data_IF_671417623763
#
_entry.id   IF_671417623763
#
_cell.length_a   1.000
_cell.length_b   1.000
_cell.length_c   1.000
_cell.angle_alpha   90.00
_cell.angle_beta   90.00
_cell.angle_gamma   90.00
#
_symmetry.space_group_name_H-M   'P 1'
#
loop_
_entity.id
_entity.type
_entity.pdbx_description
1 polymer ?
#
# COMPACT_ATOMS: atom_id res chain seq x y z
N UNK A 1 23.88 27.93 69.27
CA UNK A 1 24.72 27.74 68.05
C UNK A 1 23.72 27.66 66.91
N UNK A 2 24.23 28.78 66.11
CA UNK A 2 23.88 29.09 64.51
C UNK A 2 22.50 28.22 63.93
N UNK A 3 21.56 29.19 63.44
CA UNK A 3 21.75 30.49 62.51
C UNK A 3 21.33 29.43 61.30
N UNK A 4 20.19 29.67 59.95
CA UNK A 4 19.18 30.45 59.88
C UNK A 4 18.23 29.65 58.80
N UNK A 5 17.08 30.03 59.07
CA UNK A 5 16.10 30.75 58.03
C UNK A 5 15.81 29.99 56.57
N UNK A 6 14.43 29.74 56.19
CA UNK A 6 13.47 30.43 56.71
C UNK A 6 12.14 29.98 55.49
N UNK A 7 10.79 30.04 55.90
CA UNK A 7 9.40 29.96 54.90
C UNK A 7 9.35 29.76 53.77
N UNK A 8 8.29 28.62 53.09
CA UNK A 8 6.77 28.98 53.42
C UNK A 8 6.12 29.51 52.63
N UNK A 9 5.18 29.24 51.93
CA UNK A 9 3.97 29.75 51.58
C UNK A 9 4.38 30.79 49.99
N UNK A 10 3.59 30.24 49.11
CA UNK A 10 2.42 31.36 48.12
C UNK A 10 2.52 30.86 46.72
N UNK A 11 1.77 30.99 45.53
CA UNK A 11 0.26 31.12 45.75
C UNK A 11 0.38 31.37 43.83
N UNK A 12 -0.75 30.32 43.45
CA UNK A 12 -1.42 30.37 42.55
C UNK A 12 -1.67 32.33 41.84
N UNK A 13 -1.45 32.04 40.72
CA UNK A 13 -2.21 32.70 39.43
C UNK A 13 -2.85 32.41 38.08
N UNK A 14 -3.60 32.35 38.25
CA UNK A 14 -4.66 32.70 36.77
C UNK A 14 -4.41 32.93 35.22
N UNK A 15 -5.15 32.52 34.71
CA UNK A 15 -5.30 32.33 32.56
C UNK A 15 -4.99 33.78 32.38
N UNK A 16 -3.95 33.78 31.15
CA UNK A 16 -4.49 34.53 30.33
C UNK A 16 -3.27 34.00 29.14
N UNK A 17 -3.81 33.44 27.91
CA UNK A 17 -2.76 33.58 26.43
C UNK A 17 -1.78 34.21 26.11
N UNK A 18 -0.62 33.10 26.06
CA UNK A 18 0.22 32.93 24.97
C UNK A 18 1.07 31.66 24.82
N UNK A 19 0.98 31.33 23.22
CA UNK A 19 1.95 29.80 23.16
C UNK A 19 3.14 30.56 23.13
N UNK A 20 3.71 29.44 23.90
CA UNK A 20 4.97 29.36 23.48
C UNK A 20 5.41 27.63 23.89
N UNK A 21 5.65 27.06 23.09
CA UNK A 21 6.01 25.49 23.10
C UNK A 21 7.61 25.66 23.27
N UNK A 22 8.01 25.16 24.55
CA UNK A 22 9.19 24.66 25.09
C UNK A 22 9.14 23.39 25.04
N UNK A 23 9.93 22.57 23.80
CA UNK A 23 10.36 21.42 23.82
C UNK A 23 11.48 21.02 24.60
N UNK A 24 11.53 20.44 25.72
CA UNK A 24 12.32 20.03 26.36
C UNK A 24 12.74 18.55 25.59
N UNK A 25 14.04 18.46 24.96
CA UNK A 25 14.57 17.40 24.66
C UNK A 25 15.19 16.46 25.97
N UNK A 26 14.41 15.92 26.23
CA UNK A 26 13.95 14.21 26.89
C UNK A 26 14.87 13.26 26.47
N UNK A 27 16.17 13.13 26.46
CA UNK A 27 17.00 12.53 25.93
C UNK A 27 16.98 10.75 26.16
N UNK A 28 15.66 10.23 25.30
CA UNK A 28 15.32 9.09 25.28
C UNK A 28 16.14 8.33 23.93
N UNK A 29 16.96 7.25 23.96
CA UNK A 29 17.63 6.70 23.22
C UNK A 29 16.78 5.08 22.36
N UNK A 30 15.37 5.73 22.09
CA UNK A 30 14.74 5.72 21.00
C UNK A 30 14.58 5.73 19.77
N UNK A 31 15.98 5.03 19.24
CA UNK A 31 16.06 5.08 17.19
C UNK A 31 14.82 4.93 16.80
N UNK A 32 14.03 6.35 16.11
CA UNK A 32 13.26 6.78 15.61
C UNK A 32 12.83 4.97 14.50
N UNK A 33 12.48 4.34 15.07
CA UNK A 33 12.69 3.66 13.80
C UNK A 33 10.88 3.13 13.27
N UNK A 34 11.28 3.56 11.84
CA UNK A 34 10.40 3.35 11.33
C UNK A 34 10.28 1.93 10.14
N UNK A 35 8.76 1.59 10.04
CA UNK A 35 8.49 0.70 9.08
C UNK A 35 8.78 1.23 8.02
N UNK A 36 9.58 0.55 6.62
CA UNK A 36 9.98 1.31 5.52
C UNK A 36 9.70 -0.43 4.29
N UNK A 37 8.80 -0.49 3.22
CA UNK A 37 8.26 -0.64 2.35
C UNK A 37 9.63 -0.82 1.01
N UNK A 38 9.69 -1.96 0.75
CA UNK A 38 11.38 -1.86 -0.24
C UNK A 38 10.78 -2.82 -1.35
N UNK A 39 10.36 -2.30 -2.09
CA UNK A 39 9.63 -3.52 -3.70
C UNK A 39 10.89 -3.62 -4.82
N UNK A 40 11.00 -4.65 -5.26
CA UNK A 40 11.70 -5.23 -6.12
C UNK A 40 11.04 -6.34 -7.24
N UNK A 41 11.37 -6.10 -8.47
CA UNK A 41 10.97 -6.97 -9.40
C UNK A 41 11.33 -8.21 -10.13
N UNK A 42 10.58 -9.16 -9.65
CA UNK A 42 11.06 -10.25 -10.18
C UNK A 42 10.42 -11.09 -11.26
N UNK A 43 11.23 -12.23 -11.89
CA UNK A 43 11.27 -12.57 -13.43
C UNK A 43 11.08 -14.48 -12.88
N UNK A 44 9.85 -14.64 -11.82
CA UNK A 44 9.59 -16.06 -12.21
C UNK A 44 10.05 -17.41 -13.47
N UNK A 45 10.51 -18.40 -13.75
CA UNK A 45 9.98 -18.68 -14.38
C UNK A 45 8.56 -19.56 -14.63
N UNK A 46 8.50 -20.43 -15.81
CA UNK A 46 7.52 -21.00 -16.01
C UNK A 46 6.65 -21.88 -14.97
N UNK A 47 7.69 -22.72 -14.19
CA UNK A 47 7.42 -23.79 -13.68
C UNK A 47 7.01 -22.96 -12.10
N UNK A 48 7.65 -22.17 -11.77
CA UNK A 48 7.72 -20.63 -10.95
C UNK A 48 6.39 -20.34 -10.94
N UNK A 49 5.93 -19.40 -11.80
CA UNK A 49 4.39 -18.94 -11.96
C UNK A 49 3.35 -20.08 -12.15
N UNK A 50 3.76 -21.13 -12.64
CA UNK A 50 2.73 -22.18 -12.35
C UNK A 50 2.21 -22.54 -10.69
N UNK A 51 3.06 -22.52 -9.51
CA UNK A 51 3.21 -22.90 -8.44
C UNK A 51 2.78 -21.21 -7.74
N UNK A 52 3.20 -20.21 -8.07
CA UNK A 52 2.63 -18.88 -7.94
C UNK A 52 0.51 -18.43 -8.42
N UNK A 53 0.67 -19.21 -9.29
CA UNK A 53 -0.61 -19.05 -9.68
C UNK A 53 -1.63 -19.77 -8.67
N UNK A 54 -1.32 -20.80 -8.64
CA UNK A 54 -1.39 -22.17 -7.59
C UNK A 54 -2.04 -21.57 -5.75
N UNK A 55 -0.84 -21.00 -5.88
CA UNK A 55 -1.08 -20.31 -4.33
C UNK A 55 -1.95 -19.25 -4.16
N UNK A 56 -1.73 -17.99 -5.45
CA UNK A 56 -2.59 -16.90 -5.59
C UNK A 56 -4.19 -17.12 -5.73
N UNK A 57 -4.40 -18.80 -6.64
CA UNK A 57 -5.48 -19.43 -6.16
C UNK A 57 -6.31 -19.76 -4.78
N UNK A 58 -5.27 -20.53 -3.94
CA UNK A 58 -5.40 -21.07 -3.03
C UNK A 58 -6.07 -19.90 -2.29
N UNK A 59 -5.47 -18.96 -2.32
CA UNK A 59 -5.60 -17.42 -1.04
C UNK A 59 -6.77 -17.13 -1.43
N UNK A 60 -7.07 -16.54 -2.37
CA UNK A 60 -8.63 -16.43 -3.38
C UNK A 60 -10.07 -16.70 -2.53
N UNK A 61 -9.39 -18.57 -2.87
CA UNK A 61 -10.67 -19.39 -2.10
C UNK A 61 -10.82 -19.10 -0.69
N UNK A 62 -9.88 -19.34 0.05
CA UNK A 62 -9.62 -19.42 1.23
C UNK A 62 -10.01 -17.62 1.91
N UNK A 63 -9.79 -16.52 1.26
CA UNK A 63 -10.44 -15.19 1.32
C UNK A 63 -11.82 -15.18 1.01
N UNK A 64 -12.41 -15.60 -0.29
CA UNK A 64 -13.62 -15.68 -0.38
C UNK A 64 -14.65 -16.31 0.51
N UNK A 65 -14.14 -17.66 0.70
CA UNK A 65 -14.97 -18.42 1.69
C UNK A 65 -15.02 -17.93 3.61
N UNK A 66 -14.53 -17.31 3.70
CA UNK A 66 -14.09 -16.40 5.02
C UNK A 66 -15.06 -15.77 4.73
N UNK A 67 -14.91 -14.91 3.74
CA UNK A 67 -16.00 -13.57 3.68
C UNK A 67 -17.58 -14.03 3.20
N UNK A 68 -17.53 -15.33 2.65
CA UNK A 68 -18.76 -15.57 2.21
C UNK A 68 -19.43 -16.41 3.70
N UNK A 69 -18.76 -17.42 4.21
CA UNK A 69 -19.13 -17.21 6.02
C UNK A 69 -19.67 -16.24 6.89
N UNK A 70 -18.55 -14.87 6.75
CA UNK A 70 -19.00 -13.99 7.23
C UNK A 70 -20.57 -13.33 6.87
N UNK A 71 -20.81 -13.14 5.00
CA UNK A 71 -22.02 -12.88 5.12
C UNK A 71 -22.78 -13.61 5.12
N UNK A 72 -23.06 -14.95 5.71
CA UNK A 72 -23.69 -15.88 6.00
C UNK A 72 -24.65 -15.98 7.75
N UNK A 73 -23.53 -15.48 8.22
CA UNK A 73 -24.17 -15.49 9.61
C UNK A 73 -25.42 -14.51 9.53
N UNK A 74 -26.32 -14.92 10.76
CA UNK A 74 -27.43 -14.46 10.62
C UNK A 74 -27.26 -13.02 11.40
N UNK A 75 -28.34 -12.18 11.14
CA UNK A 75 -28.32 -10.96 11.42
C UNK A 75 -28.78 -11.49 13.48
N UNK A 76 -27.80 -10.10 13.99
CA UNK A 76 -27.89 -10.34 15.70
C UNK A 76 -26.73 -11.83 16.28
N UNK A 77 -26.39 -12.56 15.29
CA UNK A 77 -25.16 -13.13 15.48
C UNK A 77 -23.74 -12.67 15.63
N UNK A 78 -23.05 -13.12 16.51
CA UNK A 78 -21.49 -12.45 16.53
C UNK A 78 -20.96 -12.61 15.14
N UNK A 79 -20.10 -12.28 14.41
CA UNK A 79 -19.14 -12.43 13.98
C UNK A 79 -18.18 -13.72 14.40
N UNK A 80 -17.66 -14.73 13.36
CA UNK A 80 -16.62 -15.74 13.49
C UNK A 80 -15.27 -14.89 13.79
N UNK A 81 -14.81 -15.82 14.79
CA UNK A 81 -13.36 -14.94 14.71
C UNK A 81 -12.36 -15.11 13.61
N UNK A 82 -11.18 -14.54 13.53
CA UNK A 82 -10.32 -14.55 12.47
C UNK A 82 -9.58 -16.55 12.96
N UNK A 83 -9.39 -16.44 14.09
CA UNK A 83 -9.28 -17.72 14.25
C UNK A 83 -10.17 -18.74 14.22
N UNK A 84 -11.33 -18.55 14.26
CA UNK A 84 -12.65 -19.36 13.77
C UNK A 84 -12.70 -19.56 12.23
N UNK A 85 -12.43 -18.24 11.23
CA UNK A 85 -12.37 -18.45 9.99
C UNK A 85 -11.41 -19.35 10.01
N UNK A 86 -10.19 -19.47 10.34
CA UNK A 86 -8.81 -20.08 10.07
C UNK A 86 -9.01 -21.34 10.50
N UNK A 87 -10.06 -21.94 11.40
CA UNK A 87 -9.88 -23.45 11.52
C UNK A 87 -11.01 -23.61 10.36
N UNK A 88 -12.49 -22.97 10.15
CA UNK A 88 -13.09 -23.41 8.76
C UNK A 88 -12.71 -23.70 7.61
N UNK A 89 -12.06 -22.59 7.27
CA UNK A 89 -11.76 -22.37 5.43
C UNK A 89 -10.54 -22.40 5.42
N UNK A 90 -9.09 -23.10 6.45
CA UNK A 90 -8.27 -24.02 5.84
C UNK A 90 -7.83 -25.09 6.83
N UNK A 91 -8.02 -25.08 8.25
CA UNK A 91 -7.61 -26.95 8.72
C UNK A 91 -8.84 -27.74 8.78
N UNK A 92 -9.87 -27.43 8.45
CA UNK A 92 -11.08 -28.33 8.01
C UNK A 92 -10.88 -28.63 6.48
N UNK A 93 -11.28 -27.23 6.31
CA UNK A 93 -11.39 -27.75 4.44
C UNK A 93 -10.03 -28.24 3.93
N UNK A 94 -8.94 -27.96 4.41
CA UNK A 94 -7.91 -29.15 3.84
C UNK A 94 -8.25 -30.73 4.24
N UNK A 95 -9.04 -30.73 4.84
CA UNK A 95 -9.36 -32.54 5.03
C UNK A 95 -10.33 -32.79 4.27
N UNK A 96 -10.83 -32.05 3.31
CA UNK A 96 -12.47 -32.04 2.48
C UNK A 96 -11.75 -32.47 1.26
N UNK A 97 -12.68 -33.58 0.35
CA UNK A 97 -12.07 -33.68 -1.47
C UNK A 97 -12.16 -32.15 -1.96
N UNK A 98 -12.84 -31.49 -1.57
CA UNK A 98 -13.28 -30.49 -2.82
C UNK A 98 -11.89 -29.33 -2.23
N UNK A 99 -11.30 -29.52 -1.30
CA UNK A 99 -10.27 -28.35 -0.76
C UNK A 99 -9.15 -28.69 -0.05
N UNK A 100 -8.64 -30.23 -0.53
CA UNK A 100 -7.62 -30.68 0.06
C UNK A 100 -6.76 -30.38 -0.93
N UNK A 101 -6.74 -30.23 -1.96
CA UNK A 101 -5.61 -28.98 -2.69
C UNK A 101 -5.18 -27.76 -1.80
N UNK A 102 -5.50 -27.16 -0.68
CA UNK A 102 -4.91 -26.00 -0.18
C UNK A 102 -3.37 -26.74 0.45
N UNK A 103 -3.57 -27.75 0.98
CA UNK A 103 -2.42 -28.70 1.51
C UNK A 103 -1.11 -28.44 0.96
N UNK A 104 -0.93 -28.31 -0.84
CA UNK A 104 -0.08 -28.12 -1.51
C UNK A 104 0.70 -26.66 -1.68
N UNK A 105 -0.21 -26.13 -0.81
CA UNK A 105 0.67 -25.03 -0.40
C UNK A 105 0.99 -24.25 0.87
N UNK A 106 2.00 -23.43 1.18
CA UNK A 106 1.84 -22.66 2.04
C UNK A 106 1.31 -22.19 2.90
N UNK A 107 0.98 -22.57 4.16
CA UNK A 107 -0.24 -22.12 4.66
C UNK A 107 -0.27 -21.13 5.34
N UNK A 108 1.53 -20.22 5.81
CA UNK A 108 1.29 -18.76 5.97
C UNK A 108 0.75 -17.57 4.85
N UNK A 109 0.33 -17.73 3.83
CA UNK A 109 -0.31 -16.59 2.95
C UNK A 109 -1.42 -17.24 2.92
N UNK A 110 -2.26 -18.28 3.19
CA UNK A 110 -3.39 -18.27 3.39
C UNK A 110 -4.06 -18.10 4.86
N UNK A 111 -2.98 -18.00 5.96
CA UNK A 111 -3.76 -17.86 7.63
C UNK A 111 -3.90 -16.03 7.43
N UNK A 112 -2.63 -15.47 6.58
CA UNK A 112 -2.59 -14.39 6.12
C UNK A 112 -3.35 -13.53 5.39
N UNK A 113 -4.24 -14.27 4.85
CA UNK A 113 -5.37 -14.04 3.41
C UNK A 113 -6.55 -13.54 4.74
N UNK A 114 -6.84 -14.37 5.97
CA UNK A 114 -7.88 -14.22 6.56
C UNK A 114 -7.45 -13.22 7.53
N UNK A 115 -6.21 -12.68 7.66
CA UNK A 115 -5.89 -11.58 8.92
C UNK A 115 -6.24 -10.51 8.10
N UNK A 116 -5.97 -10.31 6.31
CA UNK A 116 -6.19 -9.24 5.80
C UNK A 116 -7.61 -8.87 4.96
N UNK A 117 -8.30 -9.96 6.12
CA UNK A 117 -9.97 -9.57 5.60
C UNK A 117 -10.33 -9.12 6.76
N UNK A 118 -9.83 -9.71 8.05
CA UNK A 118 -10.34 -9.36 9.66
C UNK A 118 -9.55 -7.78 9.43
N UNK A 119 -8.79 -7.28 8.93
CA UNK A 119 -7.85 -5.64 9.42
C UNK A 119 -9.11 -5.00 8.42
N UNK A 120 -9.30 -5.58 7.12
CA UNK A 120 -10.36 -5.04 5.95
C UNK A 120 -12.09 -4.45 7.02
N UNK A 121 -12.26 -5.75 7.63
CA UNK A 121 -13.59 -5.62 8.59
C UNK A 121 -13.50 -3.94 9.38
N UNK A 122 -12.36 -4.16 10.13
CA UNK A 122 -11.52 -3.40 11.08
C UNK A 122 -11.63 -1.62 10.56
N UNK A 123 -10.80 -1.81 9.39
CA UNK A 123 -10.81 -0.59 8.63
C UNK A 123 -12.51 -0.08 8.54
N UNK A 124 -13.36 -0.74 8.29
CA UNK A 124 -14.46 -0.71 7.57
C UNK A 124 -15.67 -0.08 9.08
N UNK A 125 -15.07 -0.72 10.02
CA UNK A 125 -16.12 -0.36 10.96
C UNK A 125 -15.91 0.69 11.38
N UNK A 126 -14.34 1.23 11.19
CA UNK A 126 -13.69 2.58 11.91
C UNK A 126 -14.26 3.72 10.86
N UNK A 127 -14.51 3.45 9.84
CA UNK A 127 -15.17 3.91 9.03
C UNK A 127 -16.18 4.68 8.73
N UNK A 128 -16.88 3.63 9.58
CA UNK A 128 -18.09 4.09 9.58
C UNK A 128 -18.47 4.93 10.92
N UNK A 129 -17.51 4.93 11.76
CA UNK A 129 -17.13 6.06 12.92
C UNK A 129 -16.92 6.88 12.39
N UNK A 130 -16.57 7.31 11.11
CA UNK A 130 -15.90 8.60 10.38
C UNK A 130 -14.43 8.56 10.40
N UNK A 131 -13.90 7.27 11.09
CA UNK A 131 -12.27 7.51 10.82
C UNK A 131 -11.97 6.81 9.23
N UNK A 132 -11.36 7.31 8.42
CA UNK A 132 -11.10 7.34 7.29
C UNK A 132 -12.38 6.26 6.18
N UNK A 133 -12.14 6.23 4.81
CA UNK A 133 -12.90 6.00 4.19
C UNK A 133 -13.12 4.54 3.13
N UNK A 134 -12.60 3.58 4.75
CA UNK A 134 -12.66 2.39 3.74
C UNK A 134 -14.01 1.25 3.58
N UNK A 135 -14.69 0.68 2.65
CA UNK A 135 -15.72 0.15 2.06
C UNK A 135 -15.67 -1.51 2.64
N UNK A 136 -17.08 -1.50 2.51
CA UNK A 136 -17.25 -3.52 2.85
C UNK A 136 -16.14 -4.17 2.04
N UNK A 137 -15.92 -5.27 2.58
CA UNK A 137 -14.51 -6.13 2.21
C UNK A 137 -15.82 -6.71 0.66
N UNK A 138 -15.15 -6.76 -0.84
CA UNK A 138 -15.48 -7.77 -1.57
C UNK A 138 -14.70 -8.55 -2.22
N UNK A 139 -15.17 -9.92 -2.65
CA UNK A 139 -15.10 -10.76 -3.15
C UNK A 139 -13.50 -10.50 -3.86
N UNK A 140 -12.59 -11.44 -3.84
CA UNK A 140 -11.31 -11.21 -4.44
C UNK A 140 -11.47 -12.03 -6.24
N UNK A 141 -11.12 -11.54 -7.26
CA UNK A 141 -11.64 -12.23 -8.65
C UNK A 141 -10.04 -11.97 -9.02
N UNK A 142 -10.20 -13.10 -9.99
CA UNK A 142 -9.15 -13.60 -10.39
C UNK A 142 -8.30 -13.33 -11.42
N UNK A 143 -8.79 -12.10 -12.25
CA UNK A 143 -8.11 -10.86 -12.89
C UNK A 143 -7.76 -9.57 -12.23
N UNK A 144 -7.80 -9.20 -10.68
CA UNK A 144 -7.16 -8.40 -10.11
C UNK A 144 -5.78 -8.30 -9.90
N UNK A 145 -5.47 -7.85 -9.07
CA UNK A 145 -4.28 -8.07 -8.22
C UNK A 145 -3.85 -9.14 -7.52
N UNK A 146 -3.29 -9.84 -7.44
CA UNK A 146 -2.68 -10.93 -6.66
C UNK A 146 -1.66 -11.06 -5.75
N UNK A 147 -1.89 -11.09 -4.54
CA UNK A 147 -0.51 -11.22 -3.74
C UNK A 147 -1.00 -12.03 -2.57
N UNK A 148 0.42 -12.60 -2.50
CA UNK A 148 1.19 -13.70 -1.05
C UNK A 148 1.83 -13.12 0.02
N UNK A 149 1.37 -13.32 1.15
CA UNK A 149 2.36 -12.56 1.84
C UNK A 149 2.97 -13.37 2.82
N UNK A 150 4.37 -13.49 3.27
CA UNK A 150 4.93 -14.13 4.10
C UNK A 150 5.65 -13.83 5.41
N UNK A 151 4.87 -14.30 6.02
CA UNK A 151 5.60 -13.55 7.84
C UNK A 151 6.99 -14.61 8.25
N UNK A 152 7.83 -14.29 9.10
CA UNK A 152 8.58 -14.81 9.57
C UNK A 152 8.52 -16.41 9.48
N UNK A 153 9.34 -17.03 9.04
CA UNK A 153 9.38 -18.47 8.99
C UNK A 153 8.62 -19.06 7.68
N UNK A 154 8.25 -17.97 6.80
CA UNK A 154 7.70 -18.24 5.95
C UNK A 154 8.84 -18.47 4.60
N UNK A 155 9.52 -17.37 4.72
CA UNK A 155 10.79 -16.78 3.42
C UNK A 155 12.07 -16.72 4.49
N UNK A 156 12.63 -16.76 3.35
CA UNK A 156 14.49 -16.41 3.56
C UNK A 156 14.73 -15.68 2.76
N UNK A 157 16.34 -15.25 2.86
CA UNK A 157 16.81 -14.46 1.85
C UNK A 157 18.13 -15.53 1.84
N UNK A 158 18.47 -15.98 0.95
CA UNK A 158 20.06 -16.85 0.20
C UNK A 158 20.93 -16.50 -0.39
N UNK A 159 21.77 -15.57 -0.03
CA UNK A 159 22.51 -14.90 -0.27
C UNK A 159 21.51 -14.07 -1.58
N UNK A 160 21.50 -14.22 -2.71
CA UNK A 160 21.03 -12.93 -3.89
C UNK A 160 19.82 -13.42 -4.10
N UNK A 161 18.45 -14.54 -3.68
CA UNK A 161 17.74 -15.22 -3.83
C UNK A 161 16.83 -15.10 -2.92
N UNK A 162 16.04 -15.04 -2.97
CA UNK A 162 14.59 -14.95 -2.43
C UNK A 162 14.03 -16.27 -2.24
N UNK A 163 14.58 -17.08 -0.75
CA UNK A 163 13.20 -18.69 -0.65
C UNK A 163 12.10 -17.95 -0.05
N UNK A 164 11.12 -19.00 -0.40
CA UNK A 164 10.05 -19.31 -0.14
C UNK A 164 9.44 -20.30 0.58
N UNK A 165 8.50 -20.46 1.53
CA UNK A 165 8.44 -22.26 1.94
C UNK A 165 7.57 -22.99 1.03
N UNK A 166 7.71 -24.20 0.64
CA UNK A 166 7.25 -24.87 -0.67
C UNK A 166 7.20 -24.49 -1.77
N UNK A 167 7.83 -23.28 -2.08
CA UNK A 167 8.00 -22.96 -3.53
C UNK A 167 9.47 -23.28 -3.77
N UNK A 168 10.50 -22.92 -2.91
CA UNK A 168 11.94 -22.84 -3.65
C UNK A 168 12.38 -21.41 -3.71
N UNK A 169 13.28 -21.13 -4.23
CA UNK A 169 14.24 -20.27 -4.57
C UNK A 169 13.69 -19.39 -5.87
N UNK A 170 14.22 -17.85 -5.47
CA UNK A 170 13.23 -17.27 -6.58
C UNK A 170 14.24 -15.74 -6.89
N UNK A 171 14.34 -15.64 -8.32
CA UNK A 171 15.73 -14.72 -8.50
C UNK A 171 15.09 -13.13 -8.53
N UNK A 172 15.61 -12.30 -7.60
CA UNK A 172 14.96 -11.30 -7.59
C UNK A 172 16.20 -10.00 -8.26
N UNK A 173 15.17 -9.12 -8.81
CA UNK A 173 16.29 -8.28 -9.38
C UNK A 173 16.23 -7.29 -8.34
N UNK A 174 17.41 -7.16 -7.25
CA UNK A 174 17.91 -5.79 -6.49
C UNK A 174 18.52 -4.40 -6.78
N UNK A 175 17.60 -3.58 -6.48
CA UNK A 175 18.33 -2.17 -7.11
C UNK A 175 18.78 -1.47 -5.92
N UNK A 176 18.85 -2.02 -4.71
CA UNK A 176 19.39 -1.42 -3.27
C UNK A 176 19.23 -2.84 -2.27
N UNK A 177 20.26 -1.97 -1.43
CA UNK A 177 20.66 -3.15 -0.27
C UNK A 177 19.13 -2.81 0.79
N UNK A 178 18.35 -3.60 1.34
CA UNK A 178 17.86 -3.74 2.52
C UNK A 178 18.37 -3.15 3.64
N UNK A 179 17.38 -2.40 4.13
CA UNK A 179 18.38 -1.50 5.45
C UNK A 179 18.18 -2.50 6.99
N UNK A 180 16.79 -3.51 7.07
CA UNK A 180 17.65 -4.46 8.07
C UNK A 180 16.68 -6.09 7.79
N UNK A 181 17.14 -6.60 7.81
CA UNK A 181 16.11 -8.06 7.85
C UNK A 181 14.75 -7.61 8.02
N UNK A 182 14.00 -8.11 6.94
CA UNK A 182 12.54 -8.13 6.41
C UNK A 182 11.94 -8.97 7.70
N UNK A 183 10.67 -7.89 8.06
CA UNK A 183 9.78 -8.88 8.87
C UNK A 183 8.92 -9.70 8.44
N UNK A 184 8.39 -9.26 6.65
CA UNK A 184 7.63 -9.35 5.98
C UNK A 184 7.90 -9.66 4.40
N UNK A 185 7.68 -10.52 3.69
CA UNK A 185 7.73 -10.19 2.16
C UNK A 185 6.52 -10.34 1.35
N UNK A 186 5.52 -9.68 0.74
CA UNK A 186 4.88 -9.80 0.11
C UNK A 186 4.75 -10.39 -1.38
N UNK A 187 4.80 -11.29 -2.03
CA UNK A 187 4.48 -11.01 -3.54
C UNK A 187 3.69 -11.02 -3.73
N UNK A 188 3.53 -9.89 -5.19
CA UNK A 188 2.64 -9.69 -5.99
C UNK A 188 2.67 -9.59 -7.65
N UNK A 189 1.41 -9.83 -8.08
CA UNK A 189 1.89 -10.40 -9.09
C UNK A 189 0.11 -8.94 -9.80
N UNK A 190 0.72 -8.18 -10.68
CA UNK A 190 -0.59 -7.14 -11.10
C UNK A 190 -1.12 -7.46 -12.43
N UNK A 191 -1.88 -7.23 -12.84
CA UNK A 191 -3.05 -7.17 -13.76
C UNK A 191 -2.43 -7.07 -14.87
N UNK A 192 -0.98 -6.47 -15.39
CA UNK A 192 -0.46 -6.85 -16.74
C UNK A 192 0.45 -8.04 -16.02
N UNK A 193 0.59 -8.65 -15.42
CA UNK A 193 0.99 -9.79 -15.22
C UNK A 193 2.96 -9.90 -14.74
N UNK A 194 2.99 -8.65 -14.29
CA UNK A 194 4.66 -8.75 -13.17
C UNK A 194 4.37 -8.89 -12.32
N UNK A 195 5.68 -9.55 -11.64
CA UNK A 195 5.69 -10.03 -10.48
C UNK A 195 6.87 -9.52 -9.94
N UNK A 196 6.14 -9.10 -8.13
CA UNK A 196 7.12 -8.32 -7.46
C UNK A 196 7.33 -8.81 -6.21
N UNK A 197 8.53 -8.77 -5.51
CA UNK A 197 8.47 -8.87 -4.18
C UNK A 197 8.65 -7.65 -3.73
N UNK A 198 7.66 -7.48 -1.97
CA UNK A 198 7.85 -5.92 -1.18
C UNK A 198 8.11 -6.46 -0.06
N UNK A 199 9.18 -6.24 0.24
CA UNK A 199 9.67 -6.62 1.67
C UNK A 199 9.54 -5.55 2.64
N UNK A 200 8.91 -5.53 3.99
CA UNK A 200 8.82 -4.65 5.03
C UNK A 200 9.82 -4.45 6.03
N UNK A 201 10.53 -3.51 6.40
CA UNK A 201 11.72 -3.58 6.72
C UNK A 201 11.62 -2.51 7.30
N UNK A 202 12.84 -2.26 8.83
CA UNK A 202 12.78 -1.28 9.73
C UNK A 202 13.83 -0.16 8.89
N UNK A 203 13.71 1.12 9.40
CA UNK A 203 14.95 1.70 8.76
C UNK A 203 14.64 3.14 10.08
N UNK A 204 16.02 3.83 10.07
CA UNK A 204 16.44 4.88 11.12
C UNK A 204 16.07 5.81 10.01
N UNK A 205 15.37 6.77 10.62
CA UNK A 205 14.93 8.42 9.93
C UNK A 205 15.99 8.68 10.36
N UNK A 206 17.13 9.33 9.32
CA UNK A 206 18.02 10.34 9.16
C UNK A 206 17.56 11.67 9.37
N UNK A 207 17.22 12.26 10.52
CA UNK A 207 17.50 13.90 10.78
C UNK A 207 18.30 14.26 9.93
N UNK A 208 18.12 15.66 9.44
CA UNK A 208 19.58 16.27 8.71
C UNK A 208 18.65 18.06 9.74
N UNK A 209 20.45 18.41 9.89
CA UNK A 209 20.00 19.40 10.23
C UNK A 209 19.45 20.82 8.99
N UNK A 210 18.58 21.70 9.57
CA UNK A 210 17.98 22.85 8.88
C UNK A 210 19.48 23.95 8.65
N UNK A 211 19.65 24.46 7.38
CA UNK A 211 20.23 25.33 6.90
C UNK A 211 19.74 26.19 5.89
N UNK A 212 18.28 26.24 5.59
CA UNK A 212 17.50 27.13 5.11
C UNK A 212 18.51 26.85 3.38
N UNK A 213 17.09 27.10 2.32
CA UNK A 213 16.10 28.29 1.91
C UNK A 213 14.36 27.08 1.97
N UNK A 214 13.67 27.79 2.18
CA UNK A 214 12.22 27.69 1.97
C UNK A 214 11.37 28.10 0.54
N UNK A 215 10.40 26.89 0.17
CA UNK A 215 9.67 26.81 -1.15
C UNK A 215 8.52 26.84 -0.76
N UNK A 216 7.82 27.88 -1.26
CA UNK A 216 6.32 27.42 -1.34
C UNK A 216 5.68 27.19 -2.79
N UNK A 217 5.18 25.73 -2.91
CA UNK A 217 4.72 25.53 -3.77
C UNK A 217 2.96 25.01 -3.97
N UNK A 218 2.44 25.85 -4.88
CA UNK A 218 1.06 26.05 -5.47
C UNK A 218 0.52 25.12 -5.89
N UNK A 219 -0.47 24.01 -6.10
CA UNK A 219 -1.01 23.40 -6.87
C UNK A 219 -1.67 23.25 -8.00
N UNK A 220 -1.64 23.61 -9.19
CA UNK A 220 -2.83 23.58 -10.41
C UNK A 220 -2.60 22.30 -11.22
N UNK A 221 -3.88 22.78 -11.78
CA UNK A 221 -4.63 21.73 -13.18
C UNK A 221 -4.10 22.04 -14.11
N UNK A 222 -3.51 22.96 -14.78
CA UNK A 222 -2.68 23.09 -16.12
C UNK A 222 -1.73 22.89 -16.00
N UNK A 223 -0.86 23.39 -15.03
CA UNK A 223 0.61 23.76 -14.51
C UNK A 223 0.43 22.58 -13.51
N UNK A 224 1.19 21.37 -13.13
CA UNK A 224 1.14 20.49 -11.78
C UNK A 224 1.47 20.87 -10.69
N UNK A 225 2.26 22.19 -10.46
CA UNK A 225 2.82 22.62 -9.67
C UNK A 225 3.63 24.31 -10.19
N UNK A 226 3.37 25.03 -8.91
CA UNK A 226 4.43 26.51 -9.77
C UNK A 226 5.07 26.73 -7.79
N UNK A 227 6.34 26.78 -8.13
CA UNK A 227 7.11 26.92 -6.82
C UNK A 227 7.43 28.09 -6.89
N UNK A 228 7.27 28.98 -5.31
CA UNK A 228 7.84 30.50 -5.76
C UNK A 228 8.89 30.95 -6.16
N UNK A 229 10.12 30.05 -6.57
CA UNK A 229 11.46 30.03 -6.93
C UNK A 229 11.26 29.03 -7.87
N UNK A 230 11.67 29.38 -9.31
CA UNK A 230 12.29 28.31 -10.15
C UNK A 230 11.07 28.42 -11.26
N UNK A 231 11.32 27.18 -12.32
CA UNK A 231 10.44 27.13 -13.04
C UNK A 231 8.78 26.89 -13.18
N UNK A 232 7.86 26.85 -13.88
CA UNK A 232 6.31 26.01 -13.16
C UNK A 232 6.96 24.51 -13.99
N UNK A 233 6.61 23.43 -12.93
CA UNK A 233 6.48 22.32 -13.04
C UNK A 233 5.54 21.71 -13.83
N UNK A 234 5.48 21.26 -14.74
CA UNK A 234 4.24 20.42 -15.66
C UNK A 234 4.41 19.38 -15.79
N UNK A 235 2.64 18.73 -15.53
CA UNK A 235 2.80 17.65 -15.72
C UNK A 235 3.22 16.42 -16.94
N UNK A 236 3.31 15.31 -17.39
CA UNK A 236 3.30 14.65 -18.04
C UNK A 236 1.96 14.46 -19.37
N UNK A 237 2.00 14.87 -20.41
CA UNK A 237 0.97 14.21 -20.92
C UNK A 237 0.31 12.70 -21.21
N UNK A 238 -0.76 12.65 -20.86
CA UNK A 238 -1.22 11.32 -21.24
C UNK A 238 -2.08 11.12 -21.69
N UNK A 239 -2.92 11.57 -22.78
CA UNK A 239 -4.07 11.84 -23.68
C UNK A 239 -4.01 10.65 -24.51
N UNK A 240 -2.86 10.77 -25.27
CA UNK A 240 -2.56 9.68 -25.92
C UNK A 240 -2.87 8.30 -25.86
N UNK A 241 -1.90 8.00 -24.36
CA UNK A 241 -2.46 6.67 -23.89
C UNK A 241 -3.69 6.24 -23.55
N UNK A 242 -4.14 7.12 -22.82
CA UNK A 242 -5.63 7.31 -22.45
C UNK A 242 -6.45 7.04 -23.38
N UNK A 243 -6.39 7.69 -24.85
CA UNK A 243 -7.19 7.28 -25.80
C UNK A 243 -6.91 6.05 -26.67
N UNK A 244 -5.59 5.06 -26.64
CA UNK A 244 -5.62 4.19 -26.63
C UNK A 244 -6.42 2.88 -25.43
N UNK A 245 -6.37 3.15 -24.39
CA UNK A 245 -7.08 2.78 -23.30
C UNK A 245 -9.01 2.92 -23.64
N UNK A 246 -9.18 3.78 -24.23
CA UNK A 246 -10.84 3.80 -23.74
C UNK A 246 -11.26 3.20 -25.67
N UNK A 247 -10.41 3.25 -26.33
CA UNK A 247 -10.43 2.21 -27.48
C UNK A 247 -10.81 0.73 -27.62
N UNK A 248 -9.22 0.41 -26.57
CA UNK A 248 -9.61 -0.73 -26.30
C UNK A 248 -10.29 -1.36 -25.20
N UNK A 249 -10.77 -0.17 -24.60
CA UNK A 249 -12.11 -0.58 -23.39
C UNK A 249 -13.13 -0.62 -23.75
N UNK A 250 -13.74 0.17 -25.19
CA UNK A 250 -15.13 -0.25 -25.79
C UNK A 250 -14.99 -1.48 -26.74
N UNK A 251 -13.52 -1.91 -27.30
CA UNK A 251 -13.35 -2.60 -28.38
C UNK A 251 -14.12 -4.16 -26.92
N UNK A 252 -12.84 -4.18 -25.85
CA UNK A 252 -12.93 -5.29 -24.83
C UNK A 252 -15.01 -5.20 -24.72
N UNK A 253 -15.73 -4.22 -24.20
CA UNK A 253 -17.05 -4.28 -24.01
C UNK A 253 -18.09 -5.23 -24.56
N UNK A 254 -17.59 -5.30 -26.11
CA UNK A 254 -18.32 -5.96 -27.25
C UNK A 254 -17.64 -7.13 -27.42
N UNK A 255 -16.50 -7.82 -26.82
CA UNK A 255 -16.41 -9.21 -26.57
C UNK A 255 -17.11 -10.70 -25.75
N UNK A 256 -17.34 -11.43 -25.86
CA UNK A 256 -18.23 -12.70 -25.46
C UNK A 256 -17.05 -12.53 -24.18
N UNK A 257 -17.58 -12.74 -22.85
CA UNK A 257 -16.65 -13.21 -21.56
C UNK A 257 -16.21 -14.02 -21.91
N UNK A 258 -14.91 -14.32 -21.22
CA UNK A 258 -14.56 -15.29 -21.16
C UNK A 258 -13.97 -15.63 -22.54
N UNK A 259 -13.73 -15.20 -23.54
CA UNK A 259 -13.43 -15.57 -24.71
C UNK A 259 -11.36 -15.58 -24.48
N UNK A 260 -10.67 -16.41 -25.05
CA UNK A 260 -9.55 -15.80 -25.19
C UNK A 260 -9.13 -14.67 -26.17
N UNK A 261 -9.77 -14.04 -27.12
CA UNK A 261 -9.55 -12.58 -27.47
C UNK A 261 -9.84 -11.52 -26.54
N UNK A 262 -10.71 -11.74 -25.44
CA UNK A 262 -11.28 -10.73 -24.52
C UNK A 262 -10.15 -10.85 -23.51
N UNK A 263 -9.50 -12.09 -23.24
CA UNK A 263 -7.97 -11.91 -22.21
C UNK A 263 -7.00 -11.33 -22.82
N UNK A 264 -6.97 -11.30 -24.14
CA UNK A 264 -6.05 -10.42 -24.88
C UNK A 264 -6.09 -9.00 -24.64
N UNK A 265 -7.33 -8.96 -24.50
CA UNK A 265 -7.71 -7.64 -24.97
C UNK A 265 -7.37 -6.44 -23.40
N UNK A 266 -7.48 -7.35 -22.26
CA UNK A 266 -7.73 -7.05 -20.86
C UNK A 266 -6.40 -6.65 -20.63
N UNK A 267 -5.30 -7.99 -21.51
CA UNK A 267 -3.57 -7.49 -20.80
C UNK A 267 -3.50 -5.86 -21.38
N UNK A 268 -3.82 -6.23 -22.95
CA UNK A 268 -3.32 -4.95 -23.70
C UNK A 268 -3.68 -3.63 -22.46
N UNK A 269 -5.20 -3.70 -22.46
CA UNK A 269 -5.73 -2.51 -21.07
C UNK A 269 -4.67 -2.36 -19.89
N UNK A 270 -4.48 -3.52 -19.46
CA UNK A 270 -3.44 -4.09 -17.85
C UNK A 270 -2.29 -3.27 -18.02
N UNK A 271 -1.73 -3.39 -19.36
CA UNK A 271 -0.25 -3.07 -19.49
C UNK A 271 0.11 -1.24 -20.32
N UNK A 272 -0.76 -0.82 -21.06
CA UNK A 272 -1.26 0.52 -21.26
C UNK A 272 -1.39 1.63 -19.89
N UNK A 273 -2.18 0.63 -19.05
CA UNK A 273 -2.69 1.41 -17.52
C UNK A 273 -1.29 1.26 -16.81
N UNK A 274 -0.27 0.01 -16.72
CA UNK A 274 0.66 0.25 -15.91
C UNK A 274 1.52 1.10 -16.40
N UNK A 275 1.86 1.43 -17.37
CA UNK A 275 2.51 2.24 -18.50
C UNK A 275 1.91 3.76 -18.36
N UNK A 276 1.07 4.35 -17.77
CA UNK A 276 0.24 5.63 -17.48
C UNK A 276 0.89 5.65 -15.80
N UNK A 277 0.79 4.36 -15.25
CA UNK A 277 1.09 4.86 -13.51
C UNK A 277 2.47 4.64 -13.20
N UNK A 278 3.61 4.17 -14.23
CA UNK A 278 4.80 3.97 -13.78
C UNK A 278 4.76 5.50 -14.62
N UNK A 279 4.44 6.13 -15.32
CA UNK A 279 5.12 7.45 -15.92
C UNK A 279 4.92 8.25 -14.62
N UNK A 280 3.48 8.15 -14.23
CA UNK A 280 2.68 9.19 -12.93
C UNK A 280 3.78 9.11 -11.70
N UNK A 281 4.02 7.85 -11.47
CA UNK A 281 5.23 7.55 -10.47
C UNK A 281 6.59 8.27 -10.74
N UNK A 282 6.68 7.90 -11.32
CA UNK A 282 8.29 8.28 -11.90
C UNK A 282 8.11 10.10 -11.78
N UNK A 283 7.26 10.41 -12.54
CA UNK A 283 7.14 12.12 -12.53
C UNK A 283 7.20 12.48 -11.08
N UNK A 284 6.27 11.78 -9.97
CA UNK A 284 6.21 12.53 -8.68
C UNK A 284 7.77 11.87 -7.62
N UNK A 285 8.25 10.89 -8.63
CA UNK A 285 9.27 10.64 -7.30
C UNK A 285 10.46 11.60 -7.81
N UNK A 286 10.58 12.11 -8.89
CA UNK A 286 11.95 12.70 -9.65
C UNK A 286 11.55 14.20 -8.76
N UNK A 287 10.24 14.65 -9.20
CA UNK A 287 9.77 16.19 -8.69
C UNK A 287 10.33 16.02 -6.84
N UNK A 288 9.38 14.78 -5.82
CA UNK A 288 9.38 14.91 -4.55
C UNK A 288 11.00 14.64 -4.27
N UNK A 289 11.60 13.92 -5.23
CA UNK A 289 13.21 13.96 -4.74
C UNK A 289 13.95 15.36 -4.86
N UNK A 290 13.58 15.96 -5.84
CA UNK A 290 14.13 17.32 -6.02
C UNK A 290 13.64 18.51 -5.33
N UNK A 291 12.77 18.32 -5.54
CA UNK A 291 11.98 19.10 -4.05
C UNK A 291 12.78 19.34 -2.55
N UNK A 292 12.99 17.69 -1.86
CA UNK A 292 13.47 17.71 -1.32
C UNK A 292 14.98 18.12 -0.92
N UNK A 293 15.83 17.32 -1.80
CA UNK A 293 17.19 17.68 -1.97
C UNK A 293 17.44 18.99 -2.57
N UNK A 294 16.35 19.85 -3.23
CA UNK A 294 16.66 21.34 -3.34
C UNK A 294 16.34 22.32 -2.31
N UNK A 295 15.60 22.06 -1.40
CA UNK A 295 14.62 23.20 -0.45
C UNK A 295 14.67 21.84 0.66
N UNK A 296 14.47 22.77 2.31
CA UNK A 296 14.81 22.20 3.67
C UNK A 296 13.18 22.24 4.00
N UNK A 297 12.74 23.56 3.91
CA UNK A 297 11.28 23.53 4.17
C UNK A 297 10.54 23.57 2.81
N UNK A 298 9.71 23.08 2.69
CA UNK A 298 8.43 22.77 1.78
C UNK A 298 6.74 23.21 2.40
N UNK A 299 6.69 24.30 1.79
CA UNK A 299 5.30 24.96 2.22
C UNK A 299 4.02 24.60 1.55
N UNK A 300 3.38 23.65 1.46
CA UNK A 300 1.94 23.15 0.70
C UNK A 300 0.88 24.26 0.78
N UNK A 301 0.23 24.65 0.31
CA UNK A 301 -0.89 25.23 0.32
C UNK A 301 -1.82 23.93 0.77
N UNK A 302 -2.97 24.18 2.17
CA UNK A 302 -3.79 23.22 2.11
C UNK A 302 -5.18 23.39 1.36
N UNK A 303 -4.41 22.67 -0.02
CA UNK A 303 -5.48 21.98 -1.19
C UNK A 303 -6.54 21.37 -1.23
N UNK A 304 -7.70 21.83 -1.02
CA UNK A 304 -8.78 20.16 -0.52
C UNK A 304 -9.12 19.60 -2.16
N UNK A 305 -7.53 18.67 -1.95
CA UNK A 305 -7.85 17.99 -3.21
C UNK A 305 -8.83 16.78 -3.08
N UNK A 306 -9.12 16.53 -2.37
CA UNK A 306 -10.11 15.63 -2.03
C UNK A 306 -11.97 15.68 -2.53
N UNK A 307 -11.69 17.24 -2.98
CA UNK A 307 -13.45 17.67 -3.26
C UNK A 307 -12.89 18.31 -4.53
N UNK A 308 -11.55 18.48 -5.21
CA UNK A 308 -11.49 18.76 -6.69
C UNK A 308 -11.55 17.20 -7.23
N UNK A 309 -11.01 15.98 -6.84
CA UNK A 309 -11.15 14.84 -7.43
C UNK A 309 -12.79 14.43 -7.68
N UNK A 310 -13.40 15.31 -6.72
CA UNK A 310 -14.82 14.63 -6.92
C UNK A 310 -15.90 15.16 -7.82
N UNK A 311 -15.18 16.58 -8.01
CA UNK A 311 -15.75 17.06 -8.76
C UNK A 311 -15.64 16.07 -10.52
N UNK A 312 -16.78 15.76 -10.70
CA UNK A 312 -16.69 14.79 -11.97
C UNK A 312 -16.31 15.79 -13.41
N UNK A 313 -16.61 17.23 -13.51
CA UNK A 313 -16.28 17.52 -14.53
C UNK A 313 -14.77 17.91 -14.50
N UNK A 314 -13.99 18.09 -13.39
CA UNK A 314 -12.12 18.31 -13.21
C UNK A 314 -11.76 17.08 -12.72
N UNK A 315 -12.71 15.88 -12.39
CA UNK A 315 -11.63 14.89 -11.82
C UNK A 315 -10.54 13.89 -12.29
N UNK A 316 -10.96 14.03 -13.99
CA UNK A 316 -10.11 13.70 -14.67
C UNK A 316 -8.94 14.64 -15.24
N UNK A 317 -8.65 15.86 -15.10
CA UNK A 317 -7.67 17.03 -15.12
C UNK A 317 -6.96 16.73 -13.99
N UNK A 318 -7.35 16.78 -13.01
CA UNK A 318 -6.89 16.43 -11.32
C UNK A 318 -6.32 15.12 -11.65
N UNK A 319 -6.58 13.93 -11.83
CA UNK A 319 -6.07 12.76 -11.61
C UNK A 319 -5.00 12.66 -12.73
N UNK A 320 -4.99 13.56 -13.71
CA UNK A 320 -3.92 13.55 -15.11
C UNK A 320 -2.88 14.79 -14.56
N UNK A 321 -3.12 15.43 -14.28
CA UNK A 321 -2.07 16.31 -13.24
C UNK A 321 -1.53 15.51 -12.22
N UNK A 322 -1.92 14.55 -11.42
CA UNK A 322 -1.04 13.93 -10.86
C UNK A 322 -1.89 14.29 -9.45
N UNK A 323 -2.86 14.97 -8.92
CA UNK A 323 -3.33 15.58 -7.55
C UNK A 323 -4.91 14.53 -7.51
N UNK A 324 -4.28 13.76 -6.53
CA UNK A 324 -5.12 12.91 -5.94
C UNK A 324 -4.57 11.59 -6.07
N UNK A 325 -4.03 10.86 -5.42
CA UNK A 325 -3.39 9.59 -5.06
C UNK A 325 -4.23 8.35 -3.98
#
# INVERSE_FOLDING_TARGET
MQYASRMMNGETFSLKNNRFCVWLHDLSPYSNCMKARYTYRMYPNHVQQAILTKLFGCIRVVYNDALALVNSTPDGEKWPSNGDLQKLVITQAKRTEAREWLAEVSNIPLQQSVQDLGVAFKNWFAALKGKGQAKFPRFKKRTNEQSARFTRGGFSLKGNKLFLAKMGLFKVKWSRELPSEPSSVTITKNAAGQYHASFVVESEQKSAEPLRPSIGVDLGIKVFAFPSVGEPIIAPSYTRLDRKVRRLQKRMARQTKGSRRRETTRLKIAKLQLTIRNIRKNFLHIQSTKLIRENQTISLEDLAVSNMVKNRKLSRANLSAGLGG
#
